data_IF_196430699092
#
_entry.id   IF_196430699092
#
_cell.length_a   1.000
_cell.length_b   1.000
_cell.length_c   1.000
_cell.angle_alpha   90.00
_cell.angle_beta   90.00
_cell.angle_gamma   90.00
#
_symmetry.space_group_name_H-M   'P 1'
#
loop_
_entity.id
_entity.type
_entity.pdbx_description
1 polymer ?
#
# COMPACT_ATOMS: atom_id res chain seq x y z
N UNK A 1 -1.28 22.62 28.29
CA UNK A 1 -2.45 21.42 27.77
C UNK A 1 -1.11 20.34 26.73
N UNK A 2 -0.67 21.22 26.22
CA UNK A 2 0.42 20.25 25.30
C UNK A 2 1.44 19.07 26.09
N UNK A 3 2.12 19.85 26.80
CA UNK A 3 2.88 19.31 27.82
C UNK A 3 2.41 18.14 28.23
N UNK A 4 1.38 18.30 29.24
CA UNK A 4 0.38 17.26 29.68
C UNK A 4 -0.26 15.88 28.63
N UNK A 5 -0.11 16.48 27.22
CA UNK A 5 -0.96 15.28 26.18
C UNK A 5 0.52 14.57 25.81
N UNK A 6 1.45 15.14 26.26
CA UNK A 6 3.07 14.32 25.68
C UNK A 6 3.31 13.60 26.60
N UNK A 7 3.64 13.71 28.03
CA UNK A 7 3.69 13.04 29.13
C UNK A 7 2.54 12.16 29.59
N UNK A 8 1.19 12.48 29.07
CA UNK A 8 0.25 11.35 29.10
C UNK A 8 -0.03 10.05 27.88
N UNK A 9 1.18 10.40 26.83
CA UNK A 9 1.14 9.62 25.48
C UNK A 9 2.69 9.03 25.90
N UNK A 10 3.66 9.09 26.67
CA UNK A 10 4.65 8.68 26.87
C UNK A 10 4.35 7.26 27.89
N UNK A 11 3.52 8.17 29.20
CA UNK A 11 3.14 6.90 30.29
C UNK A 11 2.24 6.20 29.55
N UNK A 12 1.46 6.09 28.31
CA UNK A 12 0.72 4.99 27.48
C UNK A 12 1.33 4.31 26.72
N UNK A 13 2.67 4.54 26.04
CA UNK A 13 3.59 3.76 25.65
C UNK A 13 4.24 3.08 26.14
N UNK A 14 4.74 3.00 27.84
CA UNK A 14 4.83 2.95 28.20
C UNK A 14 4.09 1.53 28.93
N UNK A 15 3.15 1.38 28.83
CA UNK A 15 1.79 0.66 29.20
C UNK A 15 0.57 0.90 30.11
N UNK A 16 0.55 2.33 30.15
CA UNK A 16 -0.35 2.79 31.36
C UNK A 16 -1.61 2.64 30.54
N UNK A 17 -2.52 1.78 30.54
CA UNK A 17 -3.55 2.01 29.95
C UNK A 17 -4.58 2.22 29.90
N UNK A 18 -5.48 3.31 29.58
CA UNK A 18 -6.41 4.04 29.98
C UNK A 18 -6.12 5.59 30.70
N UNK A 19 -4.77 5.83 30.81
CA UNK A 19 -3.80 6.69 30.78
C UNK A 19 -4.51 8.24 30.28
N UNK A 20 -5.27 9.29 30.87
CA UNK A 20 -5.39 10.07 29.48
C UNK A 20 -4.77 11.72 30.79
N UNK A 21 -4.19 12.66 29.43
CA UNK A 21 -3.91 14.17 30.09
C UNK A 21 -4.60 14.38 31.11
N UNK A 22 -5.86 14.38 31.05
CA UNK A 22 -6.76 14.87 32.87
C UNK A 22 -6.11 14.50 34.14
N UNK A 23 -5.81 13.22 33.72
CA UNK A 23 -4.90 12.73 34.87
C UNK A 23 -3.76 13.62 35.31
N UNK A 24 -3.36 13.85 34.33
CA UNK A 24 -2.12 14.62 34.94
C UNK A 24 -2.54 16.15 35.53
N UNK A 25 -1.94 16.81 36.66
CA UNK A 25 -1.95 18.44 37.04
C UNK A 25 -0.60 18.37 37.25
N UNK A 26 -0.48 19.60 36.65
CA UNK A 26 1.01 20.20 36.50
C UNK A 26 0.64 21.70 38.04
N UNK A 27 1.32 21.24 38.92
CA UNK A 27 1.21 22.59 39.69
C UNK A 27 2.80 23.32 39.76
N UNK A 28 3.00 24.70 39.69
CA UNK A 28 4.15 25.82 39.36
C UNK A 28 3.58 26.07 40.86
N UNK A 29 4.64 25.93 41.36
CA UNK A 29 5.11 26.91 42.71
C UNK A 29 6.44 27.43 42.32
N UNK A 30 5.84 29.15 42.37
CA UNK A 30 6.60 30.36 42.57
C UNK A 30 7.46 31.10 43.52
N UNK A 31 6.70 30.58 44.97
CA UNK A 31 6.27 31.43 46.10
C UNK A 31 7.65 31.26 46.84
N UNK A 32 8.55 29.57 45.99
CA UNK A 32 9.72 30.10 47.67
C UNK A 32 10.76 30.38 47.23
N UNK A 33 11.18 31.33 46.49
CA UNK A 33 12.45 32.34 46.08
C UNK A 33 12.01 33.78 45.92
N UNK A 34 12.19 34.36 46.53
CA UNK A 34 12.12 35.83 46.87
C UNK A 34 13.66 36.32 45.75
N UNK A 35 14.56 35.42 45.65
CA UNK A 35 15.74 35.73 45.15
C UNK A 35 16.53 35.10 44.21
N UNK A 36 15.67 33.47 43.40
CA UNK A 36 16.25 33.19 42.55
C UNK A 36 15.32 33.04 41.40
N UNK A 37 15.16 33.01 40.01
CA UNK A 37 14.39 32.52 39.05
C UNK A 37 14.19 31.62 38.93
N UNK A 38 13.26 30.37 39.98
CA UNK A 38 13.82 28.55 40.46
C UNK A 38 12.22 28.88 40.87
N UNK A 39 11.50 28.14 39.80
CA UNK A 39 10.21 27.56 40.15
C UNK A 39 10.07 26.21 40.09
N UNK A 40 9.56 25.61 41.14
CA UNK A 40 9.48 24.15 41.41
C UNK A 40 7.92 23.79 40.79
N UNK A 41 8.17 22.76 39.85
CA UNK A 41 7.04 22.30 39.35
C UNK A 41 6.34 20.56 39.99
N UNK A 42 5.76 20.59 40.59
CA UNK A 42 5.09 19.42 41.00
C UNK A 42 3.91 18.62 40.09
N UNK A 43 4.25 17.63 39.56
CA UNK A 43 3.14 16.55 38.81
C UNK A 43 2.84 15.88 39.83
N UNK A 44 1.51 15.95 39.76
CA UNK A 44 0.01 15.18 40.43
C UNK A 44 -0.49 14.29 39.52
N UNK A 45 -0.89 13.06 39.72
CA UNK A 45 -1.26 11.68 39.35
C UNK A 45 -2.55 11.91 39.83
N UNK A 46 -3.73 12.06 39.43
CA UNK A 46 -5.00 11.88 39.74
C UNK A 46 -5.54 10.03 39.45
N UNK A 47 -6.43 9.79 40.75
CA UNK A 47 -6.96 8.74 40.14
C UNK A 47 -7.53 8.61 39.29
N UNK A 48 -8.41 7.17 38.16
CA UNK A 48 -9.05 7.77 37.54
C UNK A 48 -10.76 7.27 38.15
N UNK A 49 -11.61 8.21 37.54
CA UNK A 49 -12.91 7.74 38.09
C UNK A 49 -13.63 7.04 37.55
N UNK A 50 -14.22 5.89 37.01
CA UNK A 50 -14.82 5.07 36.68
C UNK A 50 -16.48 4.37 36.93
N UNK A 51 -17.77 5.23 36.24
CA UNK A 51 -18.76 4.50 37.10
C UNK A 51 -18.80 5.27 38.81
N UNK A 52 -18.23 6.31 39.67
CA UNK A 52 -18.12 6.98 40.47
C UNK A 52 -17.01 6.34 41.19
N UNK A 53 -16.44 4.91 41.32
CA UNK A 53 -15.32 4.52 41.60
C UNK A 53 -13.99 4.93 41.50
N UNK A 54 -12.94 5.08 42.42
CA UNK A 54 -11.78 5.38 42.26
C UNK A 54 -10.96 4.37 41.53
N UNK A 55 -10.63 4.48 40.40
CA UNK A 55 -10.08 2.85 39.98
C UNK A 55 -7.84 3.29 39.61
N UNK A 56 -7.00 2.35 40.64
CA UNK A 56 -6.09 3.09 40.42
C UNK A 56 -5.38 2.82 38.66
N UNK A 57 -4.57 3.76 38.13
CA UNK A 57 -3.95 3.61 36.92
C UNK A 57 -2.94 1.98 37.40
N UNK A 58 -2.76 1.20 36.38
CA UNK A 58 -2.44 0.50 36.36
C UNK A 58 -1.73 -0.05 35.03
N UNK A 59 -0.69 -0.99 35.15
CA UNK A 59 0.21 -1.17 34.01
C UNK A 59 -0.32 -2.42 33.15
N UNK A 60 -0.72 -2.19 31.89
CA UNK A 60 -1.07 -3.35 31.03
C UNK A 60 -0.49 -4.30 30.15
N UNK A 61 -1.31 -5.33 30.13
CA UNK A 61 -0.36 -6.35 29.38
C UNK A 61 -0.95 -7.16 28.21
N UNK A 62 -0.62 -7.48 27.11
CA UNK A 62 -1.08 -7.95 26.02
C UNK A 62 -1.37 -9.57 26.57
N UNK A 63 -2.90 -9.69 27.39
CA UNK A 63 -3.15 -11.30 27.41
C UNK A 63 -3.25 -12.35 26.19
N UNK A 64 -4.38 -11.69 25.74
CA UNK A 64 -4.92 -12.54 24.21
C UNK A 64 -4.37 -11.61 22.88
N UNK A 65 -4.07 -12.21 22.13
CA UNK A 65 -3.36 -11.30 20.91
C UNK A 65 -4.56 -12.20 19.93
N UNK A 66 -5.70 -11.82 19.06
CA UNK A 66 -6.16 -12.41 17.63
C UNK A 66 -6.26 -11.65 16.91
N UNK A 67 -6.18 -12.65 15.87
CA UNK A 67 -6.59 -11.84 14.41
C UNK A 67 -7.68 -12.74 13.68
N UNK A 68 -8.77 -12.42 13.55
CA UNK A 68 -9.91 -13.11 12.67
C UNK A 68 -10.51 -12.94 11.47
N UNK A 69 -11.29 -13.73 10.67
CA UNK A 69 -12.02 -12.76 9.29
C UNK A 69 -13.15 -13.03 10.20
N UNK A 70 -14.51 -12.32 9.24
CA UNK A 70 -15.86 -12.24 9.36
C UNK A 70 -16.34 -13.94 9.96
N UNK A 71 -16.97 -13.66 10.99
CA UNK A 71 -18.09 -15.36 10.85
C UNK A 71 -18.69 -15.57 9.79
N UNK A 72 -18.96 -14.76 9.11
CA UNK A 72 -19.47 -15.13 7.57
C UNK A 72 -18.88 -15.88 6.53
N UNK A 73 -17.48 -15.87 6.62
CA UNK A 73 -16.53 -16.43 5.91
C UNK A 73 -16.86 -17.80 5.89
N UNK A 74 -17.03 -18.64 4.61
CA UNK A 74 -17.07 -20.09 4.87
C UNK A 74 -16.07 -20.94 5.78
N UNK A 75 -16.04 -22.19 6.23
CA UNK A 75 -14.70 -22.60 6.37
C UNK A 75 -13.67 -22.52 7.70
N UNK A 76 -13.85 -21.62 8.32
CA UNK A 76 -13.28 -20.75 8.85
C UNK A 76 -12.24 -21.72 10.04
N UNK A 77 -10.88 -21.74 10.08
CA UNK A 77 -10.14 -23.07 10.68
C UNK A 77 -9.18 -21.98 12.35
N UNK A 78 -9.61 -22.37 13.26
CA UNK A 78 -9.33 -21.60 14.44
C UNK A 78 -7.89 -22.86 14.62
N UNK A 79 -6.51 -21.63 15.24
CA UNK A 79 -5.50 -22.39 15.83
C UNK A 79 -4.93 -21.40 16.25
N UNK A 80 -4.20 -21.86 17.35
CA UNK A 80 -2.91 -20.65 18.24
C UNK A 80 -1.53 -21.42 17.12
N UNK A 81 -0.63 -20.30 17.13
CA UNK A 81 0.57 -20.17 16.36
C UNK A 81 1.21 -19.36 17.07
N UNK A 82 2.83 -19.25 17.59
CA UNK A 82 3.78 -18.01 18.47
C UNK A 82 2.45 -17.39 19.75
N UNK A 83 1.66 -17.92 20.56
CA UNK A 83 0.27 -17.46 21.17
C UNK A 83 -0.02 -16.33 20.53
N UNK A 84 -0.17 -16.49 19.19
CA UNK A 84 -1.13 -15.81 18.79
C UNK A 84 -2.49 -16.38 18.32
N UNK A 85 -4.06 -16.16 18.47
CA UNK A 85 -4.69 -16.91 18.17
C UNK A 85 -5.83 -16.81 16.67
N UNK A 86 -5.58 -17.33 15.99
CA UNK A 86 -5.81 -17.24 14.44
C UNK A 86 -7.38 -17.74 14.06
N UNK A 87 -8.03 -17.24 13.44
CA UNK A 87 -9.57 -17.44 12.75
C UNK A 87 -9.83 -16.97 11.49
N UNK A 88 -9.15 -18.01 10.51
CA UNK A 88 -8.72 -17.67 9.07
C UNK A 88 -9.33 -18.53 8.18
N UNK A 89 -9.28 -18.31 7.12
CA UNK A 89 -10.09 -19.20 5.91
C UNK A 89 -8.69 -20.54 5.63
N UNK A 90 -9.14 -21.55 4.82
CA UNK A 90 -8.13 -22.75 4.87
C UNK A 90 -7.18 -22.27 3.45
N UNK A 91 -6.05 -23.01 3.70
CA UNK A 91 -5.11 -22.61 3.37
C UNK A 91 -4.25 -20.97 3.44
N UNK A 92 -4.83 -20.36 4.39
CA UNK A 92 -3.76 -19.15 3.90
C UNK A 92 -2.45 -19.30 4.93
N UNK A 93 -1.54 -18.47 3.86
CA UNK A 93 -0.75 -18.12 4.40
C UNK A 93 -0.38 -17.25 5.90
N UNK A 94 -0.23 -17.84 7.38
CA UNK A 94 -0.63 -16.80 8.18
C UNK A 94 0.82 -16.01 8.28
N UNK A 95 2.10 -16.49 7.60
CA UNK A 95 3.28 -15.73 8.28
C UNK A 95 3.96 -14.10 7.76
N UNK A 96 2.87 -14.36 6.64
CA UNK A 96 2.78 -12.53 6.52
C UNK A 96 1.25 -11.83 7.12
N UNK A 97 0.68 -12.27 7.62
CA UNK A 97 -0.02 -12.08 9.25
C UNK A 97 0.64 -11.34 10.26
N UNK A 98 1.60 -12.46 10.15
CA UNK A 98 2.39 -12.35 11.79
C UNK A 98 3.52 -11.60 11.46
N UNK A 99 3.83 -11.12 10.56
CA UNK A 99 5.43 -10.39 10.15
C UNK A 99 4.29 -8.89 10.05
N UNK A 100 3.03 -8.93 10.01
CA UNK A 100 2.52 -8.04 10.15
C UNK A 100 1.82 -7.55 11.87
N UNK A 101 2.63 -8.18 12.09
CA UNK A 101 2.07 -8.07 13.88
C UNK A 101 3.42 -7.21 14.18
N UNK A 102 3.03 -6.11 15.08
CA UNK A 102 4.24 -5.29 16.09
C UNK A 102 3.84 -5.73 17.63
N UNK A 103 3.29 -6.58 17.95
CA UNK A 103 2.75 -6.94 18.84
C UNK A 103 2.86 -8.54 18.95
N UNK A 104 3.45 -8.79 20.17
CA UNK A 104 3.21 -10.53 21.07
C UNK A 104 2.62 -10.16 21.89
N UNK A 105 1.97 -11.58 22.33
CA UNK A 105 1.64 -11.73 23.73
C UNK A 105 2.30 -11.32 24.61
N UNK A 106 1.82 -11.09 25.86
CA UNK A 106 2.49 -10.38 27.14
C UNK A 106 3.37 -9.30 27.06
N UNK A 107 3.09 -8.43 25.60
CA UNK A 107 3.83 -7.45 26.07
C UNK A 107 2.99 -6.27 26.22
N UNK A 108 4.15 -5.34 26.72
CA UNK A 108 3.09 -3.98 27.33
C UNK A 108 2.49 -3.40 26.44
N UNK A 109 0.97 -3.08 26.90
CA UNK A 109 0.20 -2.33 25.94
C UNK A 109 0.88 -0.86 25.28
N UNK A 110 1.16 -0.49 24.14
CA UNK A 110 1.64 0.23 23.30
C UNK A 110 0.47 0.56 22.29
N UNK A 111 0.14 1.89 22.70
CA UNK A 111 -1.14 2.02 21.47
C UNK A 111 -0.77 2.60 19.77
N UNK A 112 0.54 3.13 20.02
CA UNK A 112 1.46 3.48 18.92
C UNK A 112 1.83 1.95 17.85
N UNK A 113 2.45 0.79 18.41
CA UNK A 113 2.36 -0.46 18.49
C UNK A 113 1.13 -1.27 17.77
N UNK A 114 -0.50 -0.79 18.48
CA UNK A 114 -1.40 -1.49 17.93
C UNK A 114 -1.73 -1.02 16.86
N UNK A 115 -1.93 0.26 16.53
CA UNK A 115 -2.58 1.19 15.61
C UNK A 115 -1.23 1.27 14.27
N UNK A 116 0.51 0.48 14.51
CA UNK A 116 0.71 0.37 13.26
C UNK A 116 0.32 -0.88 13.08
N UNK A 117 0.39 -1.87 13.72
CA UNK A 117 0.01 -3.29 13.34
C UNK A 117 -1.67 -3.54 13.02
N UNK A 118 -2.52 -2.43 12.87
CA UNK A 118 -3.52 -2.28 12.21
C UNK A 118 -3.52 -1.98 10.83
N UNK A 119 -2.58 -0.50 10.95
CA UNK A 119 -2.48 -0.02 9.46
C UNK A 119 -1.49 -0.78 8.53
N UNK A 120 -0.59 -1.68 8.98
CA UNK A 120 -0.07 -3.01 8.55
C UNK A 120 -0.64 -3.87 8.01
N UNK A 121 -1.83 -4.39 8.67
CA UNK A 121 -3.08 -5.70 8.38
C UNK A 121 -3.70 -4.65 7.13
N UNK A 122 -4.16 -3.39 7.31
CA UNK A 122 -4.84 -2.94 6.18
C UNK A 122 -3.66 -2.73 4.94
N UNK A 123 -2.91 -2.37 4.72
CA UNK A 123 -2.03 -2.36 3.73
C UNK A 123 -1.90 -3.55 3.00
N UNK A 124 -2.14 -4.82 3.02
CA UNK A 124 -2.52 -6.00 2.76
C UNK A 124 -3.65 -5.99 1.41
N UNK A 125 -3.46 -6.70 0.57
CA UNK A 125 -4.41 -6.51 -0.56
C UNK A 125 -5.13 -7.16 -0.25
N UNK A 126 -5.32 -8.34 0.28
CA UNK A 126 -6.50 -8.93 0.75
C UNK A 126 -7.65 -8.44 1.95
N UNK A 127 -7.28 -6.74 2.52
CA UNK A 127 -7.83 -6.65 3.65
C UNK A 127 -8.19 -5.35 3.16
N UNK A 128 -9.58 -5.30 3.07
CA UNK A 128 -10.75 -3.72 2.80
C UNK A 128 -10.93 -3.03 3.92
N UNK A 129 -10.67 -3.67 4.86
CA UNK A 129 -10.88 -2.97 6.25
C UNK A 129 -10.70 -4.18 7.46
N UNK A 130 -9.67 -2.88 8.26
CA UNK A 130 -9.26 -3.74 9.73
C UNK A 130 -9.54 -2.96 10.78
N UNK A 131 -10.88 -3.78 11.94
CA UNK A 131 -11.50 -3.27 13.16
C UNK A 131 -10.55 -4.15 14.16
N UNK A 132 -10.74 -2.81 14.82
CA UNK A 132 -9.85 -3.39 16.08
C UNK A 132 -10.79 -3.51 17.49
N UNK A 133 -10.58 -4.31 17.91
CA UNK A 133 -11.49 -4.14 19.63
C UNK A 133 -10.30 -4.82 20.93
N UNK A 134 -10.43 -3.94 21.75
CA UNK A 134 -9.59 -3.79 22.68
C UNK A 134 -10.46 -4.20 24.23
N UNK A 135 -10.22 -5.60 24.87
CA UNK A 135 -11.20 -6.06 26.03
C UNK A 135 -10.47 -6.00 26.81
N UNK A 136 -10.70 -5.75 28.08
CA UNK A 136 -10.33 -5.87 29.51
C UNK A 136 -10.55 -7.19 30.09
N UNK A 137 -9.42 -7.97 30.27
CA UNK A 137 -9.67 -9.60 30.50
C UNK A 137 -9.88 -9.63 32.08
N UNK A 138 -11.08 -10.56 32.76
CA UNK A 138 -10.86 -10.58 34.01
C UNK A 138 -10.12 -11.35 34.56
N UNK A 139 -9.65 -10.55 35.70
CA UNK A 139 -8.18 -10.35 36.44
C UNK A 139 -8.12 -11.80 37.26
N UNK A 140 -7.30 -12.83 36.99
CA UNK A 140 -7.68 -14.12 38.05
C UNK A 140 -6.20 -14.28 38.46
N UNK A 141 -4.94 -13.62 37.88
CA UNK A 141 -3.59 -14.86 37.98
C UNK A 141 -2.23 -13.83 38.08
N UNK A 142 -2.56 -12.59 37.70
CA UNK A 142 -1.43 -11.84 37.52
C UNK A 142 -0.69 -10.44 37.89
N UNK A 143 -1.49 -10.69 39.26
CA UNK A 143 -0.90 -9.59 40.34
C UNK A 143 -1.67 -7.80 39.64
N UNK A 144 -0.86 -7.14 40.09
CA UNK A 144 -1.16 -5.63 39.58
C UNK A 144 -1.70 -5.38 38.20
N UNK A 145 -0.94 -6.25 37.16
CA UNK A 145 -1.05 -5.67 36.10
C UNK A 145 -2.21 -6.19 35.12
N UNK A 146 -2.89 -5.40 34.77
CA UNK A 146 -4.68 -5.70 33.84
C UNK A 146 -4.06 -5.93 32.51
N UNK A 147 -4.76 -7.46 32.35
CA UNK A 147 -4.83 -8.04 31.32
C UNK A 147 -5.88 -7.54 30.01
N UNK A 148 -5.21 -7.51 28.92
CA UNK A 148 -5.97 -6.88 28.11
C UNK A 148 -5.98 -7.91 26.68
N UNK A 149 -7.44 -8.24 25.49
CA UNK A 149 -7.71 -9.01 24.83
C UNK A 149 -7.48 -7.80 23.84
N UNK A 150 -6.71 -8.21 22.19
CA UNK A 150 -6.02 -7.09 21.63
C UNK A 150 -6.70 -8.46 20.23
N UNK A 151 -8.01 -8.04 19.56
CA UNK A 151 -8.78 -8.47 18.52
C UNK A 151 -8.67 -7.60 17.26
N UNK A 152 -7.83 -8.21 16.31
CA UNK A 152 -7.81 -7.64 14.54
C UNK A 152 -8.58 -8.28 14.02
N UNK A 153 -9.86 -7.74 13.69
CA UNK A 153 -11.17 -8.58 12.69
C UNK A 153 -10.47 -7.45 11.46
N UNK A 154 -10.59 -8.51 10.06
CA UNK A 154 -9.70 -8.42 8.92
C UNK A 154 -11.10 -8.49 8.13
N UNK A 155 -12.14 -7.37 7.35
CA UNK A 155 -12.89 -7.23 6.49
C UNK A 155 -12.03 -7.92 4.96
N UNK A 156 -12.34 -9.11 4.28
CA UNK A 156 -11.80 -8.99 3.04
C UNK A 156 -12.25 -8.18 1.94
N UNK A 157 -11.14 -7.98 0.96
CA UNK A 157 -11.49 -6.95 -0.30
C UNK A 157 -11.90 -7.96 -1.24
N UNK A 158 -12.68 -7.76 -1.89
CA UNK A 158 -13.38 -8.29 -3.21
C UNK A 158 -11.88 -9.00 -3.88
N UNK A 159 -12.38 -10.69 -4.25
CA UNK A 159 -11.42 -11.22 -4.58
C UNK A 159 -10.86 -11.12 -5.68
N UNK A 160 -12.15 -10.39 -6.83
CA UNK A 160 -11.85 -10.19 -7.81
C UNK A 160 -12.06 -8.85 -8.51
N UNK A 161 -11.40 -7.67 -8.83
CA UNK A 161 -11.89 -6.77 -9.30
C UNK A 161 -12.20 -6.41 -11.05
N UNK A 162 -12.88 -5.82 -11.72
CA UNK A 162 -13.30 -5.57 -12.70
C UNK A 162 -13.38 -4.42 -13.33
N UNK A 163 -12.39 -3.66 -14.09
CA UNK A 163 -13.21 -2.10 -14.43
C UNK A 163 -12.65 -1.99 -15.51
N UNK A 164 -13.94 -1.09 -15.94
CA UNK A 164 -13.85 -0.48 -17.58
C UNK A 164 -14.02 1.07 -17.26
N UNK A 165 -13.09 1.63 -18.20
CA UNK A 165 -12.73 2.88 -18.47
C UNK A 165 -13.16 3.30 -19.72
N UNK A 166 -13.80 4.48 -20.60
CA UNK A 166 -13.97 4.81 -21.51
C UNK A 166 -13.39 6.17 -21.38
N UNK A 167 -12.95 7.16 -22.09
CA UNK A 167 -12.95 8.48 -22.57
C UNK A 167 -12.95 8.78 -24.06
N UNK A 168 -12.46 10.34 -24.17
CA UNK A 168 -12.20 10.37 -25.33
C UNK A 168 -10.95 11.41 -25.33
N UNK A 169 -10.64 11.36 -26.01
CA UNK A 169 -8.63 12.10 -26.36
C UNK A 169 -8.70 13.10 -27.22
N UNK A 170 -7.71 14.27 -27.21
CA UNK A 170 -7.63 15.08 -28.00
C UNK A 170 -6.33 15.38 -28.65
N UNK A 171 -5.55 15.08 -28.22
CA UNK A 171 -3.75 15.29 -27.78
C UNK A 171 -3.84 15.61 -29.41
N UNK A 172 -4.01 15.38 -30.70
CA UNK A 172 -2.99 14.93 -32.20
C UNK A 172 -4.70 15.37 -32.82
N UNK A 173 -5.83 15.10 -32.44
CA UNK A 173 -7.02 15.41 -33.21
C UNK A 173 -8.28 14.61 -31.91
N UNK A 174 -9.47 14.64 -33.00
CA UNK A 174 -10.42 13.52 -31.95
C UNK A 174 -9.96 12.34 -31.94
N UNK A 175 -10.41 11.56 -30.63
CA UNK A 175 -10.29 10.36 -30.87
C UNK A 175 -10.73 9.58 -29.71
N UNK A 176 -10.60 8.13 -29.20
CA UNK A 176 -11.54 7.92 -27.97
C UNK A 176 -10.78 6.93 -27.51
N UNK A 177 -10.73 6.12 -26.57
CA UNK A 177 -10.00 5.21 -25.33
C UNK A 177 -11.12 4.03 -24.70
N UNK A 178 -10.49 3.16 -24.75
CA UNK A 178 -10.90 1.84 -23.57
C UNK A 178 -10.24 1.36 -23.17
N UNK A 179 -10.38 1.01 -22.05
CA UNK A 179 -9.20 0.25 -20.83
C UNK A 179 -10.15 -0.35 -19.96
N UNK A 180 -9.49 -2.01 -19.93
CA UNK A 180 -10.10 -2.75 -19.36
C UNK A 180 -9.00 -2.92 -18.74
N UNK A 181 -9.59 -3.44 -16.95
CA UNK A 181 -8.72 -4.11 -16.16
C UNK A 181 -9.39 -5.06 -15.08
N UNK A 182 -8.65 -5.85 -15.02
CA UNK A 182 -8.88 -7.17 -14.20
C UNK A 182 -8.07 -7.23 -12.76
N UNK A 183 -7.77 -7.47 -11.95
CA UNK A 183 -7.57 -7.54 -10.83
C UNK A 183 -7.63 -8.85 -9.75
N UNK A 184 -7.03 -9.91 -9.79
CA UNK A 184 -7.09 -10.83 -8.95
C UNK A 184 -6.13 -10.96 -7.70
N UNK A 185 -6.87 -10.14 -6.60
CA UNK A 185 -6.64 -10.05 -5.01
C UNK A 185 -6.33 -11.29 -4.84
N UNK A 186 -5.34 -11.38 -3.80
CA UNK A 186 -5.05 -12.62 -2.82
C UNK A 186 -4.94 -13.53 -3.41
N UNK A 187 -4.01 -13.70 -4.59
CA UNK A 187 -3.65 -14.61 -5.52
C UNK A 187 -2.89 -16.24 -4.18
N UNK A 188 -3.63 -17.27 -4.96
CA UNK A 188 -3.99 -18.38 -4.21
C UNK A 188 -3.51 -18.11 -2.86
N UNK A 189 -3.93 -17.42 -1.85
CA UNK A 189 -4.53 -17.19 -0.59
C UNK A 189 -3.06 -16.55 0.27
N UNK A 190 -2.20 -15.77 -0.69
CA UNK A 190 -0.81 -15.68 -0.29
C UNK A 190 -0.31 -13.77 -0.39
N UNK A 191 -2.08 -13.06 -0.08
CA UNK A 191 -1.61 -11.80 -0.45
C UNK A 191 -1.02 -11.30 -1.14
N UNK A 192 -0.50 -12.05 -2.75
CA UNK A 192 -0.50 -11.39 -3.54
C UNK A 192 -1.42 -10.79 -4.99
N UNK A 193 -1.41 -10.34 -5.86
CA UNK A 193 -1.65 -9.74 -6.50
C UNK A 193 -1.51 -10.15 -7.58
N UNK A 194 -2.17 -10.53 -8.52
CA UNK A 194 -2.30 -10.44 -10.38
C UNK A 194 -3.17 -9.64 -11.19
N UNK A 195 -2.78 -8.68 -11.70
CA UNK A 195 -2.98 -7.79 -12.60
C UNK A 195 -3.55 -7.57 -14.06
N UNK A 196 -4.07 -7.42 -14.98
CA UNK A 196 -4.39 -7.70 -16.68
C UNK A 196 -4.60 -6.48 -17.10
N UNK A 197 -4.08 -5.52 -17.69
CA UNK A 197 -4.72 -4.70 -18.13
C UNK A 197 -4.72 -4.40 -19.77
N UNK A 198 -5.56 -4.26 -20.38
CA UNK A 198 -5.69 -3.57 -21.86
C UNK A 198 -6.48 -2.87 -22.28
N UNK A 199 -5.97 -2.00 -23.01
CA UNK A 199 -6.28 -0.89 -23.78
C UNK A 199 -6.08 -0.52 -24.78
N UNK A 200 -7.01 -0.03 -25.80
CA UNK A 200 -7.58 0.47 -27.12
C UNK A 200 -7.45 1.72 -27.33
N UNK A 201 -6.84 2.35 -28.24
CA UNK A 201 -6.75 4.32 -28.39
C UNK A 201 -7.26 4.37 -29.82
N UNK A 202 -7.54 5.02 -30.60
CA UNK A 202 -8.06 5.49 -31.69
C UNK A 202 -8.32 6.72 -32.01
N UNK A 203 -7.15 7.16 -32.65
CA UNK A 203 -7.51 9.23 -33.04
C UNK A 203 -6.99 9.51 -34.16
N UNK A 204 -7.44 10.45 -34.28
CA UNK A 204 -7.20 11.21 -35.47
C UNK A 204 -5.54 12.42 -35.60
N UNK A 205 -4.69 11.92 -36.14
CA UNK A 205 -3.57 12.56 -36.54
C UNK A 205 -3.63 13.20 -37.57
N UNK A 206 -3.80 14.83 -37.61
CA UNK A 206 -3.73 15.66 -38.82
C UNK A 206 -2.23 15.39 -39.20
N UNK A 207 -1.95 15.08 -40.09
CA UNK A 207 -0.48 15.50 -40.99
C UNK A 207 0.19 17.20 -40.48
N UNK A 208 1.59 17.06 -39.97
CA UNK A 208 1.82 18.25 -39.75
C UNK A 208 2.26 19.03 -41.25
N UNK A 209 2.26 18.54 -42.41
CA UNK A 209 3.09 19.24 -43.25
C UNK A 209 1.96 19.52 -44.25
N UNK A 210 1.30 20.64 -44.78
CA UNK A 210 0.48 21.13 -45.40
C UNK A 210 0.90 21.18 -46.68
N UNK A 211 1.21 19.79 -47.72
CA UNK A 211 1.67 19.38 -48.43
C UNK A 211 -0.22 18.95 -48.82
N UNK A 212 -0.36 19.54 -50.02
CA UNK A 212 -2.06 19.32 -50.46
C UNK A 212 -1.85 17.57 -50.91
N UNK A 213 -3.22 17.33 -50.39
CA UNK A 213 -3.37 15.92 -50.71
C UNK A 213 -4.09 16.19 -51.48
N UNK A 214 -2.93 15.97 -52.30
CA UNK A 214 -3.40 15.48 -54.07
C UNK A 214 -3.35 14.64 -54.34
N UNK A 215 -3.10 13.13 -53.27
CA UNK A 215 -3.41 11.61 -53.68
C UNK A 215 -4.92 11.46 -53.10
N UNK A 216 -5.46 11.26 -53.74
CA UNK A 216 -7.10 10.95 -53.78
C UNK A 216 -7.45 9.79 -52.62
N UNK A 217 -6.64 9.46 -51.72
CA UNK A 217 -7.42 8.42 -50.76
C UNK A 217 -7.70 9.51 -49.76
N UNK A 218 -8.79 9.17 -49.42
CA UNK A 218 -9.52 9.42 -48.04
C UNK A 218 -9.30 8.97 -46.84
N UNK A 219 -7.96 9.77 -46.56
CA UNK A 219 -7.54 9.28 -44.99
C UNK A 219 -8.22 8.86 -44.09
N UNK A 220 -8.63 7.79 -43.35
CA UNK A 220 -9.65 7.55 -42.74
C UNK A 220 -9.56 8.18 -41.40
N UNK A 221 -10.99 8.81 -40.88
CA UNK A 221 -11.31 9.54 -39.80
C UNK A 221 -10.21 9.18 -39.14
N UNK A 222 -9.98 8.01 -38.35
CA UNK A 222 -9.31 7.69 -37.35
C UNK A 222 -8.16 6.97 -38.10
N UNK A 223 -6.87 7.51 -38.22
CA UNK A 223 -5.76 7.31 -38.92
C UNK A 223 -5.05 6.48 -38.06
N UNK A 224 -4.48 6.51 -36.51
CA UNK A 224 -3.97 6.16 -35.41
C UNK A 224 -4.59 5.02 -34.29
N UNK A 225 -4.09 4.18 -34.27
CA UNK A 225 -4.58 3.20 -33.56
C UNK A 225 -3.05 2.69 -31.93
N UNK A 226 -3.33 2.78 -30.84
CA UNK A 226 -2.70 2.23 -29.98
C UNK A 226 -3.63 0.87 -29.36
N UNK A 227 -2.99 0.08 -29.08
CA UNK A 227 -3.07 -1.33 -29.07
C UNK A 227 -2.06 -1.76 -27.28
N UNK A 228 -1.93 -1.90 -26.23
CA UNK A 228 -1.07 -2.00 -24.79
C UNK A 228 -2.21 -2.74 -23.85
N UNK A 229 -1.11 -4.15 -23.84
CA UNK A 229 -0.95 -4.80 -22.71
C UNK A 229 -0.42 -5.31 -21.32
N UNK A 230 -1.08 -5.01 -20.86
CA UNK A 230 0.07 -5.14 -18.80
C UNK A 230 -0.37 -6.56 -18.25
N UNK A 231 0.57 -7.19 -18.04
CA UNK A 231 0.18 -8.02 -16.92
C UNK A 231 1.39 -7.97 -15.70
N UNK A 232 0.76 -7.67 -14.44
CA UNK A 232 2.07 -7.26 -13.08
C UNK A 232 1.39 -8.52 -12.14
N UNK A 233 2.35 -8.50 -11.48
CA UNK A 233 2.20 -9.49 -10.62
C UNK A 233 2.66 -8.92 -9.54
N UNK A 234 2.61 -8.85 -8.49
CA UNK A 234 3.07 -8.10 -6.83
C UNK A 234 2.47 -8.71 -5.86
N UNK A 235 3.42 -9.00 -4.93
CA UNK A 235 4.01 -10.16 -3.81
C UNK A 235 4.53 -9.00 -2.81
N UNK A 236 4.14 -9.67 -1.40
CA UNK A 236 4.62 -9.09 0.14
C UNK A 236 6.16 -9.60 0.12
N UNK A 237 7.02 -9.96 -0.62
CA UNK A 237 8.32 -10.55 -0.36
C UNK A 237 9.07 -10.14 -1.80
N UNK A 238 10.51 -10.99 -1.57
CA UNK A 238 11.42 -10.80 -2.56
C UNK A 238 11.00 -11.40 -3.60
N UNK A 239 11.58 -11.54 -5.29
CA UNK A 239 11.18 -12.33 -5.98
C UNK A 239 13.27 -12.28 -6.76
N UNK A 240 13.60 -12.76 -6.83
CA UNK A 240 13.29 -14.39 -6.91
C UNK A 240 13.60 -15.04 -5.50
N UNK A 241 14.36 -14.73 -4.69
CA UNK A 241 15.19 -15.00 -2.91
C UNK A 241 13.96 -15.35 -1.80
N UNK A 242 12.35 -15.23 -2.20
CA UNK A 242 11.63 -16.40 -1.36
C UNK A 242 11.93 -15.84 -0.47
N UNK A 243 11.03 -16.17 0.81
CA UNK A 243 10.31 -15.39 2.45
C UNK A 243 11.55 -15.29 2.96
N UNK A 244 12.64 -14.37 2.77
CA UNK A 244 13.45 -14.19 3.72
C UNK A 244 13.25 -13.81 5.16
N UNK A 245 14.29 -13.58 6.00
CA UNK A 245 13.95 -13.34 7.16
C UNK A 245 13.98 -11.71 7.20
N UNK A 246 13.90 -10.87 6.55
CA UNK A 246 13.59 -9.35 7.04
C UNK A 246 12.96 -9.00 8.09
N UNK A 247 14.18 -8.22 8.70
CA UNK A 247 13.12 -7.19 9.64
C UNK A 247 11.64 -6.98 9.09
N UNK A 248 10.88 -7.20 10.62
CA UNK A 248 9.31 -7.33 10.67
C UNK A 248 8.98 -5.43 10.15
N UNK A 249 9.94 -4.92 10.03
CA UNK A 249 10.15 -3.05 9.95
C UNK A 249 10.63 -2.94 8.46
N UNK A 250 10.67 -3.85 7.29
CA UNK A 250 11.30 -3.87 6.25
C UNK A 250 10.31 -3.24 5.10
N UNK A 251 9.52 -4.40 5.41
CA UNK A 251 8.11 -4.76 4.51
C UNK A 251 8.55 -5.05 2.90
N UNK A 252 9.10 -5.42 2.16
CA UNK A 252 9.76 -5.93 1.10
C UNK A 252 8.52 -6.15 0.03
N UNK A 253 8.53 -6.08 -0.76
CA UNK A 253 7.00 -5.89 -2.14
C UNK A 253 8.19 -5.57 -3.08
N UNK A 254 7.85 -6.78 -4.05
CA UNK A 254 8.42 -7.41 -5.54
C UNK A 254 7.40 -7.22 -6.38
N UNK A 255 7.46 -6.56 -7.65
CA UNK A 255 6.53 -5.99 -8.35
C UNK A 255 7.17 -6.65 -9.92
N UNK A 256 6.35 -7.69 -10.75
CA UNK A 256 6.84 -8.28 -12.02
C UNK A 256 5.66 -7.44 -13.02
N UNK A 257 6.47 -6.62 -13.58
CA UNK A 257 5.76 -6.35 -15.08
C UNK A 257 6.24 -7.05 -16.63
N UNK A 258 4.90 -7.21 -17.25
CA UNK A 258 5.17 -7.42 -18.82
C UNK A 258 3.93 -6.10 -19.26
N UNK A 259 4.64 -6.06 -19.95
CA UNK A 259 4.11 -4.99 -20.92
C UNK A 259 4.18 -4.73 -22.59
N UNK A 260 3.34 -4.97 -23.17
CA UNK A 260 3.09 -4.96 -24.52
C UNK A 260 2.63 -3.68 -25.16
N UNK A 261 2.95 -3.37 -26.55
CA UNK A 261 2.53 -1.95 -26.95
C UNK A 261 2.53 -1.97 -28.21
N UNK A 262 1.44 -2.02 -28.79
CA UNK A 262 1.22 -1.54 -30.90
C UNK A 262 0.52 -0.43 -30.85
N UNK A 263 1.59 0.47 -31.69
CA UNK A 263 1.81 1.91 -32.07
C UNK A 263 1.45 2.01 -33.55
N UNK A 264 0.46 2.54 -34.10
CA UNK A 264 -0.22 2.73 -35.56
C UNK A 264 -0.31 3.98 -35.74
N UNK A 265 0.96 4.52 -36.78
CA UNK A 265 0.32 6.11 -36.82
C UNK A 265 0.53 5.98 -38.22
N UNK A 266 0.24 6.99 -38.85
CA UNK A 266 0.47 7.45 -40.44
C UNK A 266 1.97 7.48 -40.87
N UNK A 267 2.85 7.96 -40.20
CA UNK A 267 4.13 8.52 -40.07
C UNK A 267 5.16 7.04 -39.68
N UNK A 268 4.38 6.03 -38.76
CA UNK A 268 5.32 4.95 -38.22
C UNK A 268 4.40 3.74 -37.61
N UNK A 269 4.74 2.79 -37.67
CA UNK A 269 4.44 1.75 -36.46
C UNK A 269 5.95 1.38 -35.33
N UNK A 270 5.28 0.84 -34.37
CA UNK A 270 6.00 0.90 -33.11
C UNK A 270 5.24 -0.30 -32.30
N UNK A 271 6.28 -1.53 -32.25
CA UNK A 271 6.21 -2.40 -31.27
C UNK A 271 6.84 -2.45 -30.33
N UNK A 272 6.30 -2.18 -28.65
CA UNK A 272 7.10 -2.30 -27.72
C UNK A 272 6.76 -3.44 -27.01
N UNK A 273 8.10 -4.10 -26.51
CA UNK A 273 8.04 -5.24 -24.90
C UNK A 273 8.58 -4.65 -24.04
N UNK A 274 8.05 -4.82 -23.32
CA UNK A 274 9.18 -4.49 -21.80
C UNK A 274 8.32 -5.59 -20.72
N UNK A 275 9.75 -6.05 -19.82
CA UNK A 275 9.98 -7.22 -19.10
C UNK A 275 10.46 -6.17 -17.62
N UNK A 276 10.16 -6.32 -16.77
CA UNK A 276 10.72 -5.47 -15.39
C UNK A 276 10.48 -6.17 -14.24
N UNK A 277 11.35 -5.89 -13.10
CA UNK A 277 10.86 -6.19 -11.65
C UNK A 277 11.65 -5.41 -11.01
N UNK A 278 10.92 -4.68 -9.94
CA UNK A 278 11.00 -3.78 -9.03
C UNK A 278 10.75 -4.32 -7.99
N UNK A 279 11.62 -4.04 -6.83
CA UNK A 279 11.70 -4.57 -5.34
C UNK A 279 11.78 -3.17 -4.50
N UNK A 280 10.58 -3.01 -3.58
CA UNK A 280 10.78 -1.98 -2.86
C UNK A 280 10.85 -2.26 -1.36
N UNK A 281 11.40 -1.60 -0.27
CA UNK A 281 11.84 -1.93 0.69
C UNK A 281 11.40 -0.67 1.45
N UNK A 282 10.86 -0.59 2.91
CA UNK A 282 10.65 0.57 3.60
C UNK A 282 11.98 0.38 4.55
N UNK A 283 13.16 1.60 4.40
CA UNK A 283 13.83 1.60 4.95
C UNK A 283 13.87 2.41 6.76
N UNK A 284 13.31 3.50 6.54
CA UNK A 284 12.61 3.55 7.70
C UNK A 284 11.33 4.12 8.19
N UNK A 285 10.75 3.44 9.14
CA UNK A 285 9.17 3.43 8.91
C UNK A 285 8.48 4.92 9.71
N UNK A 286 9.46 5.39 10.29
CA UNK A 286 8.98 6.60 11.01
C UNK A 286 9.03 8.02 10.28
N UNK A 287 9.93 8.02 9.59
CA UNK A 287 10.16 9.09 7.85
C UNK A 287 9.25 8.64 7.03
N UNK A 288 8.73 7.44 6.76
CA UNK A 288 8.26 6.69 5.82
C UNK A 288 9.13 6.38 4.20
N UNK A 289 10.52 6.91 4.37
CA UNK A 289 11.98 7.03 3.71
C UNK A 289 11.77 5.40 2.92
N UNK A 290 11.42 5.32 1.46
CA UNK A 290 11.49 4.26 1.08
C UNK A 290 12.60 4.08 -0.08
N UNK A 291 13.27 2.52 -0.24
CA UNK A 291 13.95 2.21 -1.28
C UNK A 291 13.50 1.64 -2.42
N UNK A 292 13.59 1.83 -3.78
CA UNK A 292 13.37 1.41 -4.78
C UNK A 292 14.38 0.68 -5.73
N UNK A 293 14.38 -0.76 -6.08
CA UNK A 293 15.65 -0.84 -6.84
C UNK A 293 15.05 -2.04 -8.45
N UNK A 294 15.61 -1.18 -8.89
CA UNK A 294 15.02 -2.24 -10.47
C UNK A 294 16.07 -3.02 -10.74
N UNK A 295 16.74 -4.70 -10.20
CA UNK A 295 17.41 -5.11 -10.46
C UNK A 295 17.42 -5.20 -12.03
N UNK A 296 16.22 -5.24 -12.88
CA UNK A 296 16.45 -5.88 -14.04
C UNK A 296 15.14 -5.24 -14.80
N UNK A 297 15.29 -4.24 -15.82
CA UNK A 297 14.73 -3.70 -16.81
C UNK A 297 14.86 -3.87 -18.53
N UNK A 298 14.23 -4.74 -19.43
CA UNK A 298 14.42 -5.05 -20.54
C UNK A 298 13.22 -4.55 -21.23
N UNK A 299 13.72 -3.79 -21.89
CA UNK A 299 12.63 -3.17 -22.84
C UNK A 299 13.58 -3.66 -24.69
N UNK A 300 12.43 -4.16 -25.42
CA UNK A 300 12.38 -4.16 -27.39
C UNK A 300 11.50 -3.49 -27.61
N UNK A 301 12.21 -2.86 -28.63
CA UNK A 301 11.20 -1.97 -29.32
C UNK A 301 11.66 -1.91 -31.31
N UNK A 302 10.65 -2.42 -31.79
CA UNK A 302 10.71 -2.05 -33.10
C UNK A 302 10.05 -1.01 -33.89
N UNK A 303 10.54 -0.18 -34.66
CA UNK A 303 9.74 0.79 -35.45
C UNK A 303 9.71 0.40 -36.58
N UNK A 304 9.25 0.78 -37.42
CA UNK A 304 9.17 0.86 -38.92
C UNK A 304 8.54 2.36 -39.29
N UNK A 305 9.18 2.80 -40.67
CA UNK A 305 8.45 3.65 -41.05
C UNK A 305 7.50 3.23 -42.08
N UNK A 306 5.94 4.41 -42.28
CA UNK A 306 5.31 3.87 -43.24
C UNK A 306 5.94 4.10 -44.53
N UNK A 307 5.85 3.52 -45.57
CA UNK A 307 5.91 3.75 -46.80
C UNK A 307 5.88 5.19 -47.40
N UNK A 308 4.39 5.32 -47.37
CA UNK A 308 4.31 6.92 -47.81
C UNK A 308 5.21 8.35 -46.85
N UNK A 309 5.89 7.93 -45.83
CA UNK A 309 6.07 8.87 -45.17
C UNK A 309 7.20 9.04 -45.59
N UNK A 310 8.07 7.65 -45.96
CA UNK A 310 9.71 7.62 -46.56
C UNK A 310 9.26 8.15 -47.84
N UNK A 311 8.73 8.37 -48.54
CA UNK A 311 8.48 8.88 -49.68
C UNK A 311 8.74 10.44 -50.30
N UNK A 312 7.55 11.31 -48.74
CA UNK A 312 7.73 12.11 -48.51
C UNK A 312 8.95 13.03 -47.63
N UNK A 313 9.81 11.52 -47.09
CA UNK A 313 10.81 12.32 -46.44
C UNK A 313 12.03 12.30 -47.47
N UNK A 314 11.92 11.46 -48.85
CA UNK A 314 12.84 11.29 -49.82
C UNK A 314 12.75 12.56 -51.02
N UNK A 315 11.36 13.34 -50.70
CA UNK A 315 10.84 14.20 -51.70
C UNK A 315 11.30 15.56 -51.37
N UNK A 316 11.72 15.74 -50.12
CA UNK A 316 12.13 16.68 -49.11
C UNK A 316 13.83 16.61 -48.99
N UNK A 317 14.37 15.74 -49.63
CA UNK A 317 15.62 15.71 -49.61
C UNK A 317 16.87 15.41 -48.04
N UNK A 318 15.62 14.87 -47.38
CA UNK A 318 16.20 14.28 -45.90
C UNK A 318 16.67 12.65 -46.16
N UNK A 319 17.26 12.30 -46.63
CA UNK A 319 17.74 11.08 -47.43
C UNK A 319 18.45 10.28 -45.90
N UNK A 320 19.07 11.53 -45.68
CA UNK A 320 19.80 10.69 -44.12
C UNK A 320 19.26 10.25 -42.69
N UNK A 321 17.93 11.06 -43.09
CA UNK A 321 16.86 10.49 -41.82
C UNK A 321 16.30 9.44 -42.04
N UNK A 322 16.14 8.56 -43.22
CA UNK A 322 15.14 7.20 -43.41
C UNK A 322 16.44 6.35 -43.40
N UNK A 323 18.16 6.37 -42.89
CA UNK A 323 18.69 5.29 -43.06
C UNK A 323 18.99 4.92 -41.63
N UNK A 324 18.48 6.18 -40.67
CA UNK A 324 18.65 5.74 -39.42
C UNK A 324 17.86 4.98 -38.42
N UNK A 325 16.82 4.22 -39.59
CA UNK A 325 15.57 3.35 -38.99
C UNK A 325 15.66 1.81 -39.45
N UNK A 326 16.57 1.68 -40.49
CA UNK A 326 16.89 -0.06 -40.85
C UNK A 326 18.31 -0.21 -39.71
#
# INVERSE_FOLDING_TARGET
DRARGEAAGELQQSGWYGFLAEHLTLDIDTTGSRHSRQAALQVKVLPSRQGGQIVPHRIARIGVLQVQWPESTPGLVDFEEEGVMWRVPPGRDVRLLEQSLQLAPFDLFNPDRISETRQRLRSLPMADRVDLNIETLADSAWGAARRLGVTYRIQPAPKQVMRIKGGLTSRQGPGGEVQWTYSQVDFRNRAEELSLDLQAGLETVTPYLGLDSTSGAEDPFLNSRVLTAGLEYSARRLIPFGPQRFSRSNRPQSRVSLQWRDENRPKFSRTYVQLGLVEQFVENPSTGSRLELRPFEVALTASRLQPGFVQELNELGSGFLTSSFD
#
